data_IF_938477082866
#
_entry.id   IF_938477082866
#
_cell.length_a   1.000
_cell.length_b   1.000
_cell.length_c   1.000
_cell.angle_alpha   90.00
_cell.angle_beta   90.00
_cell.angle_gamma   90.00
#
_symmetry.space_group_name_H-M   'P 1'
#
loop_
_entity.id
_entity.type
_entity.pdbx_description
1 polymer ?
#
# COMPACT_ATOMS: atom_id res chain seq x y z
N UNK A 1 75.45 -8.58 10.60
CA UNK A 1 76.16 -8.02 9.20
C UNK A 1 74.60 -7.73 9.16
N UNK A 2 74.91 -6.67 7.89
CA UNK A 2 73.53 -5.86 7.19
C UNK A 2 72.62 -6.69 6.11
N UNK A 3 71.87 -6.31 5.62
CA UNK A 3 70.70 -5.60 4.89
C UNK A 3 70.86 -7.09 3.44
N UNK A 4 69.64 -7.65 2.74
CA UNK A 4 69.22 -6.25 2.12
C UNK A 4 67.35 -7.10 1.50
N UNK A 5 66.57 -6.46 1.09
CA UNK A 5 65.40 -5.71 1.06
C UNK A 5 65.45 -5.68 -0.43
N UNK A 6 64.13 -6.75 -1.07
CA UNK A 6 63.56 -6.30 -2.36
C UNK A 6 62.04 -7.64 -2.49
N UNK A 7 61.25 -7.11 -2.56
CA UNK A 7 60.19 -6.11 -3.22
C UNK A 7 59.13 -6.31 -4.58
N UNK A 8 58.63 -6.72 -5.02
CA UNK A 8 58.06 -7.27 -6.06
C UNK A 8 57.14 -8.93 -5.54
N UNK A 9 55.48 -8.72 -6.15
CA UNK A 9 55.00 -8.60 -7.24
C UNK A 9 53.49 -9.05 -6.27
N UNK A 10 52.34 -8.33 -6.94
CA UNK A 10 50.83 -8.28 -6.38
C UNK A 10 50.63 -9.09 -7.92
N UNK A 11 49.58 -10.34 -7.94
CA UNK A 11 48.87 -10.65 -8.61
C UNK A 11 48.24 -9.36 -9.65
N UNK A 12 48.19 -8.90 -10.83
CA UNK A 12 47.52 -8.30 -11.58
C UNK A 12 46.06 -8.86 -11.69
N UNK A 13 44.84 -8.05 -10.64
CA UNK A 13 43.73 -8.28 -12.06
C UNK A 13 44.02 -7.75 -13.42
N UNK A 14 43.19 -8.41 -14.06
CA UNK A 14 43.80 -7.55 -15.29
C UNK A 14 42.38 -6.27 -15.51
N UNK A 15 42.79 -5.30 -16.52
CA UNK A 15 42.43 -3.76 -16.82
C UNK A 15 41.33 -4.16 -18.14
N UNK A 16 40.66 -4.81 -18.02
CA UNK A 16 38.98 -4.57 -18.27
C UNK A 16 37.80 -4.42 -17.97
N UNK A 17 37.40 -3.27 -18.50
CA UNK A 17 35.94 -2.58 -17.76
C UNK A 17 36.01 -1.60 -16.40
N UNK A 18 37.00 -1.17 -16.65
CA UNK A 18 36.46 -0.02 -16.17
C UNK A 18 35.86 1.01 -17.25
N UNK A 19 34.07 0.48 -17.23
CA UNK A 19 33.26 1.57 -17.56
C UNK A 19 32.53 2.91 -16.48
N UNK A 20 33.20 3.27 -16.96
CA UNK A 20 32.33 4.87 -16.58
C UNK A 20 30.98 4.92 -16.77
N UNK A 21 30.02 4.64 -15.64
CA UNK A 21 28.58 5.27 -15.24
C UNK A 21 28.95 6.47 -14.86
N UNK A 22 29.07 7.64 -15.95
CA UNK A 22 28.61 8.95 -14.64
C UNK A 22 26.93 8.94 -15.16
N UNK A 23 26.16 8.26 -13.58
CA UNK A 23 24.58 8.35 -14.02
C UNK A 23 24.42 9.60 -14.05
N UNK A 24 23.83 10.31 -15.33
CA UNK A 24 23.02 11.11 -15.43
C UNK A 24 22.20 11.17 -14.54
N UNK A 25 21.96 12.54 -13.83
CA UNK A 25 21.30 12.94 -12.98
C UNK A 25 20.09 13.32 -14.07
N UNK A 26 18.77 12.70 -13.90
CA UNK A 26 17.63 13.29 -14.68
C UNK A 26 16.42 12.78 -13.86
N UNK A 27 15.70 13.71 -13.43
CA UNK A 27 14.15 13.99 -12.41
C UNK A 27 13.49 13.28 -12.86
N UNK A 28 12.53 12.31 -11.96
CA UNK A 28 11.31 12.11 -12.34
C UNK A 28 11.34 11.10 -13.34
N UNK A 29 11.34 9.59 -12.59
CA UNK A 29 10.65 8.68 -13.13
C UNK A 29 10.51 7.01 -12.32
N UNK A 30 9.37 7.67 -11.58
CA UNK A 30 8.41 6.91 -10.62
C UNK A 30 7.78 5.91 -11.18
N UNK A 31 8.71 4.79 -11.12
CA UNK A 31 8.17 3.56 -12.10
C UNK A 31 8.53 2.36 -10.59
N UNK A 32 7.40 2.00 -9.98
CA UNK A 32 7.22 0.45 -9.90
C UNK A 32 6.36 0.66 -8.41
N UNK A 33 4.83 0.55 -8.87
CA UNK A 33 3.60 -0.04 -8.06
C UNK A 33 2.15 0.12 -9.27
N UNK A 34 2.53 -0.02 -10.42
CA UNK A 34 1.76 -0.30 -11.35
C UNK A 34 0.67 -1.39 -11.66
N UNK A 35 1.78 -2.30 -10.58
CA UNK A 35 0.94 -3.48 -11.19
C UNK A 35 -0.17 -3.98 -9.98
N UNK A 36 0.07 -3.41 -8.63
CA UNK A 36 -0.83 -3.46 -7.65
C UNK A 36 -2.61 -2.47 -8.03
N UNK A 37 -1.73 -1.22 -8.50
CA UNK A 37 -3.40 -0.73 -8.79
C UNK A 37 -4.03 -1.50 -9.81
N UNK A 38 -3.82 -2.25 -10.89
CA UNK A 38 -4.28 -2.87 -11.97
C UNK A 38 -5.48 -3.95 -11.43
N UNK A 39 -4.89 -4.25 -10.36
CA UNK A 39 -5.97 -5.45 -9.45
C UNK A 39 -7.07 -4.55 -8.51
N UNK A 40 -6.64 -3.25 -8.30
CA UNK A 40 -8.19 -2.57 -8.08
C UNK A 40 -8.67 -1.73 -8.56
N UNK A 41 -8.10 -1.40 -10.16
CA UNK A 41 -9.22 -0.41 -10.74
C UNK A 41 -10.56 -1.62 -11.25
N UNK A 42 -9.59 -3.41 -11.27
CA UNK A 42 -10.66 -4.26 -11.49
C UNK A 42 -11.72 -4.26 -10.98
N UNK A 43 -12.34 -3.72 -9.80
CA UNK A 43 -13.05 -3.85 -9.10
C UNK A 43 -14.65 -3.18 -9.44
N UNK A 44 -14.07 -2.37 -9.84
CA UNK A 44 -15.30 -0.73 -9.81
C UNK A 44 -15.79 -0.53 -11.44
N UNK A 45 -15.59 -1.18 -12.28
CA UNK A 45 -16.53 -1.45 -13.42
C UNK A 45 -17.58 -1.89 -13.45
N UNK A 46 -17.82 -2.40 -12.98
CA UNK A 46 -19.12 -3.43 -12.85
C UNK A 46 -20.32 -2.46 -11.91
N UNK A 47 -20.37 -1.53 -11.99
CA UNK A 47 -21.48 -0.35 -11.31
C UNK A 47 -21.89 0.68 -12.03
N UNK A 48 -21.99 0.87 -13.24
CA UNK A 48 -22.39 2.18 -14.18
C UNK A 48 -22.93 2.00 -14.79
N UNK A 49 -24.22 0.80 -15.22
CA UNK A 49 -25.42 1.11 -16.16
C UNK A 49 -26.33 1.59 -15.53
N UNK A 50 -26.96 2.86 -16.20
CA UNK A 50 -28.23 3.13 -15.91
C UNK A 50 -29.13 4.81 -16.60
N UNK A 51 -28.84 4.33 -17.96
CA UNK A 51 -29.34 5.42 -19.34
C UNK A 51 -30.89 5.48 -19.14
N UNK A 52 -31.07 7.08 -19.15
CA UNK A 52 -32.45 7.72 -19.55
C UNK A 52 -32.40 8.68 -20.08
N UNK A 53 -32.35 9.01 -21.49
CA UNK A 53 -32.90 10.12 -22.28
C UNK A 53 -34.53 9.40 -22.64
N UNK A 54 -35.35 10.88 -22.86
CA UNK A 54 -36.38 10.56 -24.10
C UNK A 54 -37.63 11.48 -23.71
N UNK A 55 -37.99 12.51 -24.52
CA UNK A 55 -39.07 13.52 -24.18
C UNK A 55 -40.54 12.83 -24.43
N UNK A 56 -41.22 13.58 -23.14
CA UNK A 56 -42.76 14.09 -24.12
C UNK A 56 -43.66 12.85 -24.42
N UNK A 57 -44.46 12.60 -23.55
CA UNK A 57 -46.21 13.31 -24.56
C UNK A 57 -47.65 13.21 -23.36
N UNK A 58 -48.26 14.07 -23.26
CA UNK A 58 -49.14 14.28 -21.96
C UNK A 58 -50.43 13.43 -22.01
N UNK A 59 -51.08 12.36 -21.24
CA UNK A 59 -52.25 12.72 -20.93
C UNK A 59 -52.65 12.70 -19.69
N UNK A 60 -53.60 14.15 -19.23
CA UNK A 60 -54.12 14.01 -17.93
C UNK A 60 -55.20 13.21 -17.49
N UNK A 61 -55.47 12.48 -16.47
CA UNK A 61 -56.45 12.30 -15.64
C UNK A 61 -56.46 12.19 -13.78
N UNK A 62 -56.83 12.77 -13.11
CA UNK A 62 -57.21 12.95 -11.67
C UNK A 62 -56.87 11.93 -10.74
N UNK A 63 -56.09 11.67 -10.14
CA UNK A 63 -55.74 10.92 -8.65
C UNK A 63 -55.81 12.23 -7.63
N UNK A 64 -56.65 12.15 -7.00
CA UNK A 64 -56.64 12.61 -5.29
C UNK A 64 -55.09 12.73 -4.46
N UNK A 65 -55.55 13.89 -4.45
CA UNK A 65 -53.81 14.52 -3.51
C UNK A 65 -53.37 13.72 -2.46
N UNK A 66 -52.11 12.84 -3.10
CA UNK A 66 -50.97 12.12 -2.00
C UNK A 66 -50.34 13.45 -1.49
N UNK A 67 -50.85 13.93 -0.15
CA UNK A 67 -49.65 14.27 0.45
C UNK A 67 -48.48 13.99 0.06
N UNK A 68 -47.58 14.65 -0.34
CA UNK A 68 -46.12 14.61 -0.13
C UNK A 68 -45.68 14.59 0.80
N UNK A 69 -45.15 13.75 1.47
CA UNK A 69 -44.33 13.92 3.21
C UNK A 69 -43.58 14.24 2.67
N UNK A 70 -42.73 15.79 3.02
CA UNK A 70 -41.57 16.02 3.09
C UNK A 70 -40.46 14.82 3.28
N UNK A 71 -39.68 14.39 2.34
CA UNK A 71 -38.54 13.61 2.64
C UNK A 71 -37.85 14.40 3.43
N UNK A 72 -37.17 13.95 4.29
CA UNK A 72 -36.78 14.38 5.35
C UNK A 72 -35.20 13.94 5.04
N UNK A 73 -34.83 15.01 4.98
CA UNK A 73 -33.34 14.80 4.10
C UNK A 73 -32.35 13.61 5.52
N UNK A 74 -32.13 12.26 4.54
CA UNK A 74 -31.55 11.56 5.53
C UNK A 74 -30.75 12.33 6.02
N UNK A 75 -30.24 12.16 7.46
CA UNK A 75 -28.86 12.42 7.92
C UNK A 75 -28.49 11.55 7.89
N UNK A 76 -27.30 11.37 6.63
CA UNK A 76 -26.30 10.33 6.49
C UNK A 76 -25.32 11.32 7.62
N UNK A 77 -25.37 10.53 9.01
CA UNK A 77 -24.12 10.16 9.60
C UNK A 77 -23.39 9.71 8.97
N UNK A 78 -22.35 10.37 8.51
CA UNK A 78 -21.20 9.34 7.49
C UNK A 78 -20.09 8.82 8.64
N UNK A 79 -20.55 7.22 8.70
CA UNK A 79 -19.46 6.53 9.33
C UNK A 79 -17.80 6.52 9.07
N UNK A 80 -17.82 7.20 10.46
CA UNK A 80 -15.99 7.32 10.62
C UNK A 80 -15.44 6.02 10.13
N UNK A 81 -14.46 5.88 9.83
CA UNK A 81 -13.86 4.97 9.94
C UNK A 81 -12.77 4.09 8.61
N UNK A 82 -12.05 3.49 8.87
CA UNK A 82 -10.59 2.84 8.15
C UNK A 82 -12.20 1.01 8.29
N UNK A 83 -11.75 0.93 6.75
CA UNK A 83 -11.75 -0.13 6.12
C UNK A 83 -11.00 -0.79 4.96
N UNK A 84 -10.62 -2.07 4.68
CA UNK A 84 -9.28 -2.51 3.77
C UNK A 84 -10.03 -3.64 3.10
N UNK A 85 -9.15 -3.92 1.75
CA UNK A 85 -9.34 -5.26 0.90
C UNK A 85 -8.68 -6.38 1.77
N UNK A 86 -9.23 -7.56 1.64
CA UNK A 86 -9.13 -9.20 1.98
C UNK A 86 -7.41 -8.48 2.07
N UNK A 87 -6.59 -9.05 2.78
CA UNK A 87 -4.53 -9.22 2.31
C UNK A 87 -4.01 -9.84 1.04
N UNK A 88 -3.89 -9.68 0.49
CA UNK A 88 -3.08 -10.29 -0.62
C UNK A 88 -1.96 -10.50 -1.02
N UNK A 89 -1.07 -11.78 -0.70
CA UNK A 89 0.18 -12.17 -0.71
C UNK A 89 0.92 -11.77 -2.30
N UNK A 90 1.65 -11.13 -1.63
CA UNK A 90 2.99 -10.77 -3.08
C UNK A 90 4.54 -11.44 -2.55
N UNK A 91 5.20 -10.85 -3.61
CA UNK A 91 6.47 -10.93 -3.14
C UNK A 91 7.36 -9.86 -1.96
N UNK A 92 8.22 -10.76 -1.78
CA UNK A 92 8.61 -10.15 -0.42
C UNK A 92 9.36 -8.65 -1.13
N UNK A 93 9.84 -8.87 -2.16
CA UNK A 93 10.79 -7.70 -2.95
C UNK A 93 10.05 -6.45 -3.24
N UNK A 94 8.86 -6.91 -3.37
CA UNK A 94 7.81 -5.63 -3.44
C UNK A 94 7.53 -4.49 -2.35
N UNK A 95 8.15 -5.06 -1.42
CA UNK A 95 7.70 -4.57 0.00
C UNK A 95 8.27 -2.82 0.08
N UNK A 96 7.81 -1.96 0.77
CA UNK A 96 7.99 -0.73 1.00
C UNK A 96 9.37 -0.58 1.19
N UNK A 97 10.80 0.35 1.10
CA UNK A 97 12.09 0.21 1.60
C UNK A 97 11.95 0.36 2.71
N UNK A 98 10.75 1.15 3.54
CA UNK A 98 11.19 1.12 5.25
C UNK A 98 10.81 -0.15 5.68
N UNK A 99 9.86 -0.74 4.91
CA UNK A 99 9.44 -2.00 5.16
C UNK A 99 11.18 -3.29 5.77
N UNK A 100 11.56 -2.70 4.16
CA UNK A 100 12.25 -4.00 4.09
C UNK A 100 13.74 -3.86 4.89
N UNK A 101 13.98 -2.13 4.94
CA UNK A 101 14.95 -2.20 6.22
C UNK A 101 14.90 -2.78 7.52
N UNK A 102 13.64 -2.71 7.84
CA UNK A 102 13.34 -3.50 9.17
C UNK A 102 13.66 -4.85 8.83
N UNK A 103 12.80 -5.35 8.12
CA UNK A 103 13.11 -6.77 8.04
C UNK A 103 14.67 -7.46 7.66
N UNK A 104 15.64 -6.48 7.05
CA UNK A 104 16.58 -6.74 7.26
C UNK A 104 17.37 -7.01 8.67
N UNK A 105 17.09 -6.55 9.29
CA UNK A 105 17.36 -6.25 11.54
C UNK A 105 17.29 -7.30 12.00
N UNK A 106 15.96 -8.31 11.09
CA UNK A 106 16.03 -9.15 11.53
C UNK A 106 16.50 -10.87 10.99
N UNK A 107 16.71 -11.83 11.28
CA UNK A 107 17.12 -12.95 10.50
C UNK A 107 16.17 -13.95 9.53
N UNK A 108 16.43 -13.96 8.18
CA UNK A 108 15.53 -14.76 7.59
C UNK A 108 14.59 -14.21 6.55
N UNK A 109 14.83 -13.20 5.42
CA UNK A 109 14.13 -12.68 4.40
C UNK A 109 13.00 -13.87 4.28
N UNK A 110 13.90 -14.57 3.87
CA UNK A 110 13.02 -15.92 2.95
C UNK A 110 12.17 -16.75 3.57
N UNK A 111 12.08 -16.41 4.86
CA UNK A 111 10.76 -17.45 6.02
C UNK A 111 10.08 -15.97 5.94
N UNK A 112 9.86 -15.06 5.48
CA UNK A 112 8.78 -14.44 5.41
C UNK A 112 7.88 -14.16 4.35
N UNK A 113 6.58 -13.83 4.75
CA UNK A 113 5.46 -13.96 3.54
C UNK A 113 4.78 -12.33 3.89
N UNK A 114 4.78 -11.85 2.55
CA UNK A 114 4.57 -10.22 2.41
C UNK A 114 2.80 -10.15 2.08
N UNK A 115 1.80 -9.64 2.56
CA UNK A 115 0.71 -9.61 2.41
C UNK A 115 0.75 -7.69 2.02
N UNK A 116 -0.37 -7.38 1.40
CA UNK A 116 -1.16 -6.28 1.37
C UNK A 116 -2.36 -5.79 1.46
N UNK A 117 -2.78 -5.23 2.04
CA UNK A 117 -3.88 -4.81 1.61
C UNK A 117 -4.38 -3.36 1.57
N UNK A 118 -5.18 -2.97 0.81
CA UNK A 118 -5.46 -1.50 0.18
C UNK A 118 -6.93 -0.83 1.36
N UNK A 119 -6.59 0.29 1.79
CA UNK A 119 -7.25 0.80 2.99
C UNK A 119 -7.99 2.27 1.96
N UNK A 120 -9.36 2.41 2.76
CA UNK A 120 -10.33 3.14 2.33
C UNK A 120 -10.97 3.85 3.68
N UNK A 121 -11.03 5.30 3.15
CA UNK A 121 -12.08 5.83 4.00
C UNK A 121 -13.97 5.67 4.06
N UNK A 122 -13.93 4.97 5.06
CA UNK A 122 -15.68 4.52 5.78
C UNK A 122 -16.61 6.35 4.73
N UNK A 123 -16.26 7.00 5.09
CA UNK A 123 -17.00 8.17 4.99
C UNK A 123 -17.56 8.33 3.27
N UNK A 124 -16.44 8.23 2.47
CA UNK A 124 -15.85 8.51 1.22
C UNK A 124 -16.10 7.81 0.26
N UNK A 125 -15.65 6.62 0.73
CA UNK A 125 -15.36 5.22 0.24
C UNK A 125 -14.00 5.33 -0.78
N UNK A 126 -12.84 6.76 -0.29
CA UNK A 126 -11.63 6.99 -1.13
C UNK A 126 -10.50 6.29 -0.61
N UNK A 127 -9.73 6.06 -1.46
CA UNK A 127 -8.49 5.83 -1.15
C UNK A 127 -7.40 5.69 -0.33
N UNK A 128 -7.07 5.52 0.92
CA UNK A 128 -6.54 6.14 1.77
C UNK A 128 -4.81 5.27 1.95
N UNK A 129 -4.36 4.41 1.28
CA UNK A 129 -3.01 4.01 1.56
C UNK A 129 -2.99 2.81 1.18
N UNK A 130 -2.29 1.48 1.85
CA UNK A 130 -1.79 0.40 2.28
C UNK A 130 -1.24 -0.08 2.93
N UNK A 131 -1.99 -0.98 4.01
CA UNK A 131 -0.72 -1.91 4.42
C UNK A 131 -0.30 -3.14 3.97
N UNK A 132 1.08 -2.92 4.45
CA UNK A 132 2.29 -4.08 3.97
C UNK A 132 2.35 -4.42 5.52
N UNK A 133 2.44 -6.23 5.49
CA UNK A 133 2.75 -6.74 6.64
C UNK A 133 3.35 -7.93 6.44
N UNK A 134 4.81 -7.88 6.97
CA UNK A 134 5.53 -9.15 6.56
C UNK A 134 5.15 -10.29 8.03
N UNK A 135 5.07 -11.60 8.01
CA UNK A 135 4.71 -12.35 8.45
C UNK A 135 5.93 -13.45 8.74
N UNK A 136 6.68 -13.55 9.69
CA UNK A 136 7.40 -14.72 9.93
C UNK A 136 6.84 -16.13 10.23
N UNK A 137 6.70 -16.85 9.73
CA UNK A 137 5.65 -18.17 10.11
C UNK A 137 6.18 -18.96 11.55
N UNK A 138 7.84 -19.48 11.42
CA UNK A 138 8.50 -19.88 12.19
C UNK A 138 8.46 -19.04 13.58
N UNK A 139 8.93 -17.98 13.72
CA UNK A 139 9.04 -16.77 14.38
C UNK A 139 7.87 -16.93 15.73
N UNK A 140 6.50 -16.50 14.86
CA UNK A 140 5.47 -16.06 15.07
C UNK A 140 5.10 -14.52 15.07
N UNK A 141 6.67 -13.89 14.65
CA UNK A 141 6.90 -12.35 14.87
C UNK A 141 6.71 -11.85 13.09
N UNK A 142 5.84 -10.57 13.00
CA UNK A 142 5.00 -9.82 12.26
C UNK A 142 6.08 -8.57 12.10
N UNK A 143 5.83 -7.80 10.96
CA UNK A 143 6.51 -6.29 11.09
C UNK A 143 5.43 -5.73 9.90
N UNK A 144 5.04 -4.50 10.31
CA UNK A 144 4.04 -4.06 9.28
C UNK A 144 4.33 -2.65 9.04
N UNK A 145 3.91 -2.13 8.07
CA UNK A 145 3.86 -0.33 8.15
C UNK A 145 2.66 0.12 7.22
N UNK A 146 2.29 1.07 7.60
CA UNK A 146 1.15 2.01 6.87
C UNK A 146 1.54 2.77 5.75
N UNK A 147 1.31 2.79 4.47
CA UNK A 147 2.14 3.47 3.37
C UNK A 147 0.79 4.44 2.55
N UNK A 148 0.97 5.46 2.48
CA UNK A 148 0.20 6.86 1.81
C UNK A 148 0.33 7.72 1.02
N UNK A 149 0.44 8.22 0.04
CA UNK A 149 0.65 9.31 -1.14
C UNK A 149 -0.20 10.31 -0.36
N UNK A 150 0.68 11.46 -0.13
CA UNK A 150 0.49 12.79 0.48
C UNK A 150 1.09 13.66 -0.24
N UNK A 151 0.09 14.81 -1.11
CA UNK A 151 0.86 15.67 -1.73
C UNK A 151 1.79 15.41 -3.09
N UNK A 152 1.73 13.81 -3.00
CA UNK A 152 2.18 13.30 -4.44
C UNK A 152 4.29 12.94 -3.70
N UNK A 153 3.55 12.61 -2.21
CA UNK A 153 5.12 12.39 -1.67
C UNK A 153 4.50 11.02 -1.00
N UNK A 154 5.19 10.13 -1.05
CA UNK A 154 5.23 8.97 -0.28
C UNK A 154 5.95 9.09 1.26
N UNK A 155 4.80 8.47 1.61
CA UNK A 155 5.01 8.93 3.40
C UNK A 155 3.71 7.53 3.88
N UNK A 156 5.11 7.45 4.35
CA UNK A 156 5.33 5.43 5.69
C UNK A 156 5.50 6.29 6.98
N UNK A 157 4.03 5.66 7.86
CA UNK A 157 4.56 5.23 9.22
C UNK A 157 6.01 4.58 9.78
N UNK A 158 6.24 4.49 10.48
CA UNK A 158 7.36 3.68 11.67
C UNK A 158 6.88 2.56 11.17
N UNK A 159 7.74 1.14 10.86
CA UNK A 159 7.50 -0.06 10.95
C UNK A 159 7.22 -0.61 12.49
N UNK A 160 6.30 -1.32 12.53
CA UNK A 160 5.75 -2.06 14.11
C UNK A 160 6.16 -3.41 13.82
N UNK A 161 6.80 -4.23 14.99
CA UNK A 161 6.98 -5.30 15.52
C UNK A 161 6.08 -5.74 16.31
N UNK A 162 5.04 -6.83 16.01
CA UNK A 162 4.75 -7.46 16.98
C UNK A 162 4.29 -9.01 16.94
N UNK A 163 4.48 -9.52 17.84
CA UNK A 163 3.76 -11.13 17.50
C UNK A 163 2.37 -11.00 17.03
N UNK A 164 2.07 -11.92 15.92
CA UNK A 164 0.96 -12.73 15.30
C UNK A 164 1.03 -13.82 15.34
N UNK A 165 -0.69 -14.72 15.56
CA UNK A 165 -1.07 -16.14 14.75
C UNK A 165 -0.76 -16.54 13.67
N UNK A 166 -0.42 -15.65 12.53
CA UNK A 166 0.05 -16.09 10.96
C UNK A 166 -1.11 -15.38 10.31
N UNK A 167 -2.39 -14.86 11.16
CA UNK A 167 -3.15 -14.46 10.30
C UNK A 167 -3.26 -13.04 9.86
N UNK A 168 -2.71 -12.77 8.18
CA UNK A 168 -2.87 -11.73 7.65
C UNK A 168 -4.07 -10.22 7.88
N UNK A 169 -4.93 -10.81 8.51
CA UNK A 169 -6.38 -9.83 8.61
C UNK A 169 -5.81 -9.42 10.04
N UNK A 170 -5.41 -9.81 11.20
CA UNK A 170 -5.14 -9.78 12.45
C UNK A 170 -3.78 -8.50 12.55
N UNK A 171 -3.04 -9.60 11.42
CA UNK A 171 -1.63 -8.11 11.17
C UNK A 171 -1.91 -7.18 11.05
N UNK A 172 -3.08 -6.94 9.88
CA UNK A 172 -3.65 -5.78 9.47
C UNK A 172 -3.96 -4.72 10.25
N UNK A 173 -5.06 -5.86 11.48
CA UNK A 173 -5.35 -4.92 11.91
C UNK A 173 -4.70 -4.03 13.64
N UNK A 174 -3.80 -4.84 13.58
CA UNK A 174 -2.34 -4.29 14.72
C UNK A 174 -1.46 -3.55 14.03
N UNK A 175 -1.67 -3.21 12.62
CA UNK A 175 -1.01 -2.25 11.82
C UNK A 175 -1.80 -0.64 11.90
N UNK A 176 -3.12 -0.85 11.61
CA UNK A 176 -4.82 -0.20 11.58
C UNK A 176 -4.13 0.94 12.66
N UNK A 177 -4.17 -0.27 14.56
CA UNK A 177 -3.67 0.75 15.44
C UNK A 177 -2.64 1.63 15.69
N UNK A 178 -1.74 1.55 15.26
CA UNK A 178 -0.61 1.82 15.10
C UNK A 178 -0.50 2.98 14.19
N UNK A 179 -1.14 3.22 13.09
CA UNK A 179 -1.43 3.99 12.06
C UNK A 179 -2.44 4.84 12.76
N UNK A 180 -3.50 4.81 12.89
CA UNK A 180 -4.16 5.72 14.11
C UNK A 180 -3.30 6.39 15.11
N UNK A 181 -2.63 5.84 15.96
CA UNK A 181 -1.79 6.14 16.87
C UNK A 181 -0.97 7.09 16.57
N UNK A 182 -0.28 7.26 15.10
CA UNK A 182 0.31 7.92 13.98
C UNK A 182 -0.31 9.07 13.57
N UNK A 183 -1.81 9.06 13.62
CA UNK A 183 -2.51 10.16 12.61
C UNK A 183 -2.53 9.98 11.28
N UNK A 184 -1.97 8.95 10.83
CA UNK A 184 -2.13 8.12 9.33
C UNK A 184 -3.38 8.00 8.96
N UNK A 185 -4.33 7.53 9.78
CA UNK A 185 -5.64 7.22 9.37
C UNK A 185 -6.28 7.58 10.52
N UNK A 186 -7.49 7.68 10.51
CA UNK A 186 -8.83 8.13 10.98
C UNK A 186 -9.63 7.22 11.93
#
# INVERSE_FOLDING_TARGET
MFKHRQRGETPEVPASQILSLRSISRPGISIRSAHIQRFVDSYHSENIIGTNGGAAARCNKLSKGRTIMPRQPIKRELEQGTYWTPPCEVAITEAHPRLLNALKTGSGLDRKRLFVASAYDMALGSPMGQFEVAIDCESGLSCGVFRTMRNSEDVSGKPVWFTSDGDPDNAVETVLRSAKAQGLVP
#
